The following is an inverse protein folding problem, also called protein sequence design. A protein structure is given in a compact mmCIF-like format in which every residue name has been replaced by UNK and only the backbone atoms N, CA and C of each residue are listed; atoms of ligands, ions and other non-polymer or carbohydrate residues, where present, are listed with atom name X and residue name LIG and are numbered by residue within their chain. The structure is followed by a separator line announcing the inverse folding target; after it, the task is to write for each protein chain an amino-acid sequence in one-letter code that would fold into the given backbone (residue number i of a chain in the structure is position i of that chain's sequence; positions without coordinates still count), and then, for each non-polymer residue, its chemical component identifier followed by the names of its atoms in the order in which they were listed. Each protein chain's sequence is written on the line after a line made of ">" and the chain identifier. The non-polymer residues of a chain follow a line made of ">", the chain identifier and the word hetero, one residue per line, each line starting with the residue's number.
data_IF_965577653365
#
_entry.id   IF_965577653365
#
_cell.length_a   1.000
_cell.length_b   1.000
_cell.length_c   1.000
_cell.angle_alpha   90.00
_cell.angle_beta   90.00
_cell.angle_gamma   90.00
#
_symmetry.space_group_name_H-M   'P 1'
#
loop_
_entity.id
_entity.type
_entity.pdbx_description
1 polymer ?
#
# COMPACT_ATOMS: atom_id res chain seq x y z
N UNK A 1 -24.75 10.00 14.11
CA UNK A 1 -23.96 11.35 14.04
C UNK A 1 -23.05 11.22 13.66
N UNK A 2 -22.25 12.10 13.18
CA UNK A 2 -21.12 12.03 12.13
C UNK A 2 -19.72 11.97 13.16
N UNK A 3 -19.41 10.33 12.99
CA UNK A 3 -18.02 10.84 14.03
C UNK A 3 -17.08 11.89 13.75
N UNK A 4 -16.78 12.84 14.59
CA UNK A 4 -15.42 13.61 14.28
C UNK A 4 -14.51 12.88 14.11
N UNK A 5 -13.51 13.02 12.87
CA UNK A 5 -11.75 12.62 13.18
C UNK A 5 -10.98 13.26 13.91
N UNK A 6 -10.34 12.21 14.30
CA UNK A 6 -9.26 12.70 15.50
C UNK A 6 -8.21 12.32 15.18
N UNK A 7 -6.97 13.21 15.27
CA UNK A 7 -6.02 12.88 14.90
C UNK A 7 -4.86 13.43 15.92
N UNK A 8 -3.99 11.92 15.42
CA UNK A 8 -2.65 12.08 16.58
C UNK A 8 -1.86 12.18 15.73
N UNK A 9 -1.34 13.43 16.72
CA UNK A 9 0.66 14.00 16.20
C UNK A 9 1.34 13.44 15.99
N UNK A 10 2.21 13.63 14.92
CA UNK A 10 3.65 12.95 14.93
C UNK A 10 4.74 12.47 15.79
N UNK A 11 4.47 13.98 17.08
CA UNK A 11 5.15 13.51 18.13
C UNK A 11 4.74 12.45 19.06
N UNK A 12 2.67 12.45 19.16
CA UNK A 12 2.59 11.57 19.64
C UNK A 12 2.85 10.29 19.11
N UNK A 13 2.58 9.77 17.84
CA UNK A 13 2.37 8.59 17.53
C UNK A 13 4.23 7.76 17.66
N UNK A 14 4.95 8.67 17.40
CA UNK A 14 6.62 8.20 17.25
C UNK A 14 6.80 8.13 19.09
N UNK A 15 6.47 8.93 19.95
CA UNK A 15 6.60 8.61 21.67
C UNK A 15 5.78 7.45 21.63
N UNK A 16 4.55 6.44 21.00
CA UNK A 16 4.45 5.60 21.15
C UNK A 16 4.88 4.72 20.73
N UNK A 17 5.60 4.81 19.61
CA UNK A 17 6.13 3.64 19.01
C UNK A 17 7.29 3.55 19.67
N UNK A 18 8.12 4.16 20.09
CA UNK A 18 9.40 3.97 21.02
C UNK A 18 9.07 3.60 22.25
N UNK A 19 7.54 3.78 22.74
CA UNK A 19 7.39 3.52 24.21
C UNK A 19 7.15 1.70 24.17
N UNK A 20 6.31 1.36 22.87
CA UNK A 20 5.98 -0.27 22.17
C UNK A 20 7.49 -0.91 21.94
N UNK A 21 8.73 0.11 21.49
CA UNK A 21 9.75 -0.65 21.49
C UNK A 21 10.71 -0.98 22.40
N UNK A 22 10.13 -0.61 23.42
CA UNK A 22 11.13 -0.92 25.41
C UNK A 22 9.84 -1.69 26.03
N UNK A 23 8.78 -1.72 25.63
CA UNK A 23 7.43 -2.30 26.82
C UNK A 23 7.73 -4.01 26.28
N UNK A 24 8.05 -4.60 27.44
CA UNK A 24 7.84 -6.19 26.99
C UNK A 24 6.34 -6.48 27.41
N UNK A 25 5.46 -6.02 27.61
CA UNK A 25 3.83 -6.21 27.85
C UNK A 25 2.88 -5.31 27.58
N UNK A 26 1.85 -5.38 26.77
CA UNK A 26 0.86 -4.30 26.35
C UNK A 26 0.53 -3.26 27.60
N UNK A 27 0.05 -4.21 28.85
CA UNK A 27 0.12 -3.58 30.32
C UNK A 27 1.28 -2.27 30.72
N UNK A 28 2.57 -2.88 30.18
CA UNK A 28 3.24 -2.09 30.92
C UNK A 28 3.58 -0.61 29.52
N UNK A 29 2.63 -0.89 28.52
CA UNK A 29 3.24 0.38 28.08
C UNK A 29 2.17 1.25 28.06
N UNK A 30 0.29 0.58 28.60
CA UNK A 30 -0.28 1.55 29.50
C UNK A 30 0.48 2.52 30.63
N UNK A 31 0.94 1.77 31.44
CA UNK A 31 1.75 2.28 32.46
C UNK A 31 2.75 3.10 31.73
N UNK A 32 3.13 3.08 30.78
CA UNK A 32 4.22 4.10 30.24
C UNK A 32 3.34 5.73 29.62
N UNK A 33 2.41 5.18 29.57
CA UNK A 33 1.88 5.86 28.98
C UNK A 33 0.95 7.35 30.18
N UNK A 34 0.93 7.49 31.08
CA UNK A 34 0.67 7.88 32.26
C UNK A 34 1.91 9.10 32.13
N UNK A 35 2.69 8.06 32.14
CA UNK A 35 4.41 9.32 32.84
C UNK A 35 4.33 10.34 31.50
N UNK A 36 4.33 9.90 30.39
CA UNK A 36 4.62 10.58 28.99
C UNK A 36 4.15 11.65 29.15
N UNK A 37 4.83 12.94 28.18
CA UNK A 37 4.80 14.17 28.21
C UNK A 37 3.70 14.25 26.85
N UNK A 38 3.84 13.03 25.95
CA UNK A 38 3.51 13.30 24.16
C UNK A 38 2.55 12.14 24.00
N UNK A 39 1.91 11.29 24.93
CA UNK A 39 0.48 10.36 25.00
C UNK A 39 -0.09 10.16 26.57
N UNK A 40 -0.02 10.61 27.35
CA UNK A 40 -0.66 10.34 28.31
C UNK A 40 -2.20 10.64 28.16
N UNK A 41 -3.30 10.42 29.22
CA UNK A 41 -5.02 10.43 28.48
C UNK A 41 -4.97 12.00 28.94
N UNK A 42 -4.50 12.90 29.64
CA UNK A 42 -4.72 14.29 29.86
C UNK A 42 -4.41 14.87 28.58
N UNK A 43 -3.27 14.42 28.37
CA UNK A 43 -2.66 15.20 26.99
C UNK A 43 -3.39 14.86 25.41
N UNK A 44 -3.71 13.16 25.27
CA UNK A 44 -4.19 12.97 24.07
C UNK A 44 -6.24 13.56 23.93
N UNK A 45 -6.86 13.55 25.43
CA UNK A 45 -8.28 14.49 25.46
C UNK A 45 -7.48 15.68 25.06
N UNK A 46 -6.57 16.28 25.65
CA UNK A 46 -6.18 18.17 25.33
C UNK A 46 -6.04 18.33 23.56
N UNK A 47 -5.01 17.90 23.25
CA UNK A 47 -4.71 18.07 21.89
C UNK A 47 -5.27 17.27 20.89
N UNK A 48 -6.07 16.34 20.82
CA UNK A 48 -6.85 15.54 19.54
C UNK A 48 -7.56 14.69 20.22
N UNK A 49 -9.17 14.98 21.34
CA UNK A 49 -9.70 14.77 21.75
C UNK A 49 -10.37 13.20 21.47
N UNK A 50 -9.28 12.61 22.26
CA UNK A 50 -8.97 11.17 22.30
C UNK A 50 -9.26 10.77 23.72
N UNK A 51 -10.61 10.14 23.99
CA UNK A 51 -10.74 9.45 25.24
C UNK A 51 -9.56 8.57 25.73
N UNK A 52 -9.71 8.10 26.83
CA UNK A 52 -9.31 6.87 27.68
C UNK A 52 -9.11 5.79 27.16
N UNK A 53 -10.68 5.50 26.59
CA UNK A 53 -10.99 4.20 26.31
C UNK A 53 -10.10 3.67 24.85
N UNK A 54 -10.66 4.81 23.58
CA UNK A 54 -10.10 5.59 22.36
C UNK A 54 -8.75 5.05 22.27
N UNK A 55 -7.86 5.61 23.54
CA UNK A 55 -6.31 6.22 23.96
C UNK A 55 -5.96 4.44 23.94
N UNK A 56 -6.70 3.55 24.96
CA UNK A 56 -6.16 2.24 25.06
C UNK A 56 -6.51 1.09 23.75
N UNK A 57 -7.43 1.56 22.73
CA UNK A 57 -7.49 1.15 21.08
C UNK A 57 -6.29 1.41 20.41
N UNK A 58 -5.58 2.53 20.89
CA UNK A 58 -4.80 3.22 19.94
C UNK A 58 -3.08 2.31 19.98
N UNK A 59 -3.03 2.74 21.64
CA UNK A 59 -1.91 1.96 22.44
C UNK A 59 -2.15 0.15 21.99
N UNK A 60 -2.79 -0.25 22.10
CA UNK A 60 -3.15 -1.82 21.42
C UNK A 60 -2.56 -1.87 20.36
N UNK A 61 -3.77 -1.20 18.95
CA UNK A 61 -2.81 -1.44 17.63
C UNK A 61 -1.91 -1.14 16.97
N UNK A 62 -1.16 -0.02 18.27
CA UNK A 62 0.11 0.44 17.94
C UNK A 62 1.19 -1.18 18.29
N UNK A 63 0.66 -1.57 19.50
CA UNK A 63 1.66 -2.11 19.91
C UNK A 63 2.00 -3.49 19.64
N UNK A 64 0.51 -4.26 18.75
CA UNK A 64 0.77 -5.20 18.01
C UNK A 64 0.83 -4.85 16.54
N UNK A 65 0.62 -3.58 16.01
CA UNK A 65 1.66 -3.35 14.94
C UNK A 65 2.66 -3.35 15.29
N UNK A 66 3.73 -3.23 15.76
CA UNK A 66 5.24 -3.33 16.53
C UNK A 66 5.50 -4.47 16.64
N UNK A 67 4.68 -5.34 17.26
CA UNK A 67 5.56 -6.63 17.95
C UNK A 67 5.07 -8.11 16.83
N UNK A 68 4.21 -7.60 15.27
CA UNK A 68 4.15 -8.40 14.38
C UNK A 68 5.32 -9.13 13.88
N UNK A 69 4.91 -10.26 14.03
CA UNK A 69 6.19 -10.81 13.03
C UNK A 69 6.46 -10.47 11.69
N UNK A 70 8.04 -10.56 10.68
CA UNK A 70 7.94 -10.50 9.79
C UNK A 70 7.47 -11.10 8.77
N UNK A 71 7.42 -12.22 9.07
CA UNK A 71 6.79 -13.51 8.28
C UNK A 71 5.07 -13.07 8.66
N UNK A 72 4.21 -12.68 9.88
CA UNK A 72 2.76 -12.11 9.89
C UNK A 72 2.35 -10.99 8.90
N UNK A 73 3.67 -10.17 9.18
CA UNK A 73 3.63 -8.88 8.08
C UNK A 73 3.75 -9.10 6.12
N UNK A 74 4.41 -9.68 5.93
CA UNK A 74 4.49 -10.58 4.52
C UNK A 74 2.97 -11.10 4.00
N UNK A 75 2.31 -11.97 5.19
CA UNK A 75 0.94 -12.57 5.17
C UNK A 75 -0.04 -11.78 4.92
N UNK A 76 -0.28 -10.80 6.22
CA UNK A 76 -1.69 -9.93 6.66
C UNK A 76 -0.82 -8.70 4.99
N UNK A 77 0.01 -8.39 4.47
CA UNK A 77 0.18 -7.72 3.08
C UNK A 77 -0.28 -8.38 1.72
N UNK A 78 -0.38 -9.93 1.97
CA UNK A 78 -0.51 -10.33 1.00
C UNK A 78 0.31 -10.30 -0.03
N UNK A 79 1.55 -10.57 0.50
CA UNK A 79 2.96 -10.50 -0.76
C UNK A 79 4.09 -11.34 -0.40
N UNK A 80 4.90 -11.11 -1.73
CA UNK A 80 6.22 -12.09 -1.30
C UNK A 80 7.37 -11.64 -1.13
N UNK A 81 8.60 -12.33 -0.68
CA UNK A 81 9.70 -11.61 -0.16
C UNK A 81 10.18 -10.86 -1.91
N UNK A 82 10.36 -11.58 -2.80
CA UNK A 82 10.38 -10.78 -4.22
C UNK A 82 9.91 -9.33 -4.52
N UNK A 83 8.47 -9.50 -4.47
CA UNK A 83 7.79 -8.18 -4.71
C UNK A 83 8.29 -7.06 -3.61
N UNK A 84 8.41 -7.70 -2.26
CA UNK A 84 8.92 -6.59 -0.67
C UNK A 84 10.61 -6.22 -1.52
N UNK A 85 11.73 -7.22 -2.22
CA UNK A 85 12.78 -7.12 -2.67
C UNK A 85 13.11 -5.96 -3.68
N UNK A 86 11.92 -6.35 -5.01
CA UNK A 86 12.35 -5.26 -6.36
C UNK A 86 10.93 -4.12 -5.72
N UNK A 87 10.12 -3.57 -5.11
CA UNK A 87 9.39 -2.83 -4.22
C UNK A 87 10.25 -1.92 -3.35
N UNK A 88 10.61 -2.44 -2.30
CA UNK A 88 11.65 -1.23 -1.43
C UNK A 88 13.52 -1.48 -1.49
N UNK A 89 13.44 -2.16 -2.22
CA UNK A 89 15.24 -2.36 -2.97
C UNK A 89 15.98 -2.95 -1.93
N UNK A 90 14.83 -3.60 -0.83
CA UNK A 90 15.59 -4.68 0.03
C UNK A 90 16.22 -5.43 -0.42
N UNK A 91 17.85 -6.11 -0.01
CA UNK A 91 17.97 -7.53 -0.69
C UNK A 91 17.34 -8.96 0.55
N UNK A 92 16.94 -9.95 -0.72
CA UNK A 92 16.50 -11.16 -0.33
C UNK A 92 16.79 -11.49 1.20
N UNK A 93 17.85 -11.60 1.27
CA UNK A 93 18.52 -12.19 2.11
C UNK A 93 18.69 -11.72 3.52
N UNK A 94 18.08 -10.28 3.73
CA UNK A 94 18.02 -9.43 4.50
C UNK A 94 16.47 -9.64 5.10
N UNK A 95 15.22 -9.61 4.33
CA UNK A 95 13.91 -10.06 4.41
C UNK A 95 14.09 -11.59 4.75
N UNK A 96 14.65 -12.34 4.65
CA UNK A 96 15.15 -14.03 4.90
C UNK A 96 15.33 -13.61 6.41
N UNK A 97 16.13 -12.57 6.67
CA UNK A 97 17.07 -12.75 8.05
C UNK A 97 15.86 -12.29 8.89
N UNK A 98 15.36 -11.20 8.48
CA UNK A 98 14.06 -11.19 9.25
C UNK A 98 13.42 -11.84 9.37
N UNK A 99 12.38 -12.71 8.39
CA UNK A 99 11.87 -13.64 8.82
C UNK A 99 12.29 -14.74 9.53
N UNK A 100 13.30 -15.10 9.26
CA UNK A 100 14.12 -16.38 10.65
C UNK A 100 14.26 -15.58 11.92
N UNK A 101 14.30 -14.61 12.38
CA UNK A 101 14.30 -13.55 13.28
C UNK A 101 16.32 -13.68 13.61
N UNK A 102 16.62 -13.92 13.01
CA UNK A 102 18.22 -14.07 12.67
C UNK A 102 18.62 -12.81 13.25
N UNK A 103 17.81 -11.15 12.29
CA UNK A 103 18.26 -10.63 12.69
C UNK A 103 17.12 -9.90 12.97
N UNK A 104 17.22 -8.53 13.61
CA UNK A 104 15.95 -7.56 14.25
C UNK A 104 15.85 -6.77 12.49
N UNK A 105 14.53 -6.54 12.54
CA UNK A 105 14.40 -5.46 11.12
C UNK A 105 14.56 -4.23 12.03
N UNK A 106 15.13 -3.21 11.12
CA UNK A 106 15.25 -1.80 11.33
C UNK A 106 13.77 -1.28 11.57
N UNK A 107 14.20 -0.60 12.74
CA UNK A 107 12.04 0.19 12.81
C UNK A 107 11.51 0.99 11.99
N UNK A 108 12.33 1.89 11.31
CA UNK A 108 12.19 2.93 10.28
C UNK A 108 11.89 2.13 8.69
N UNK A 109 12.17 0.69 8.64
CA UNK A 109 11.64 0.19 7.25
C UNK A 109 10.74 -0.90 7.92
N UNK A 110 10.76 -1.23 9.18
CA UNK A 110 9.48 -1.76 9.34
C UNK A 110 8.20 -0.55 9.07
N UNK A 111 8.35 0.56 9.93
CA UNK A 111 7.08 1.52 9.89
C UNK A 111 6.87 1.66 8.72
N UNK A 112 7.67 1.50 7.68
CA UNK A 112 7.70 1.95 6.20
C UNK A 112 6.73 0.73 5.51
N UNK A 113 7.09 -0.15 5.83
CA UNK A 113 6.44 -1.39 4.94
C UNK A 113 4.90 -1.62 5.83
N UNK A 114 5.05 -1.82 7.35
CA UNK A 114 3.41 -1.50 7.71
C UNK A 114 2.78 -0.35 7.19
N UNK A 115 3.51 0.69 6.88
CA UNK A 115 2.15 1.56 6.48
C UNK A 115 2.18 1.80 4.69
N UNK A 116 2.87 1.42 4.28
CA UNK A 116 2.77 0.72 2.55
C UNK A 116 1.65 -0.11 2.59
N UNK A 117 1.47 -0.84 3.22
CA UNK A 117 0.49 -1.74 3.24
C UNK A 117 -0.55 -2.02 4.03
N UNK A 118 -1.17 -0.25 4.83
CA UNK A 118 -2.06 -0.13 5.30
C UNK A 118 -2.02 -0.96 6.85
N UNK A 119 -0.93 -1.60 7.54
CA UNK A 119 -1.46 -2.63 8.64
C UNK A 119 -0.91 -1.62 10.11
N UNK A 120 -0.72 -0.32 9.99
CA UNK A 120 -1.13 0.45 11.39
C UNK A 120 -2.67 0.76 11.14
N UNK A 121 -3.42 0.70 12.01
CA UNK A 121 -4.87 1.16 12.20
C UNK A 121 -4.79 1.60 13.40
N UNK A 122 -4.40 2.89 14.16
CA UNK A 122 -4.84 3.16 15.34
C UNK A 122 -6.05 3.29 15.97
N UNK A 123 -7.22 3.17 15.46
CA UNK A 123 -8.56 3.02 15.37
C UNK A 123 -9.71 3.77 14.98
N UNK A 124 -10.75 3.31 15.07
CA UNK A 124 -12.00 4.02 14.28
C UNK A 124 -12.09 5.43 14.26
N UNK A 125 -11.75 6.39 12.98
CA UNK A 125 -11.86 7.29 12.83
C UNK A 125 -10.76 7.91 13.59
N UNK A 126 -9.64 7.36 13.79
CA UNK A 126 -8.57 7.65 14.60
C UNK A 126 -7.28 7.61 13.04
N UNK A 127 -6.79 9.12 12.40
CA UNK A 127 -5.46 8.73 11.84
C UNK A 127 -4.49 9.91 12.46
N UNK A 128 -3.35 9.06 11.82
CA UNK A 128 -2.17 10.04 11.98
C UNK A 128 -2.38 11.25 11.36
N UNK A 129 -1.18 12.42 11.61
CA UNK A 129 -1.28 13.85 11.15
C UNK A 129 -0.76 13.69 9.51
N UNK A 130 0.15 12.33 9.72
CA UNK A 130 0.64 12.09 7.94
C UNK A 130 -0.09 11.70 7.17
N UNK A 131 -1.02 10.30 7.93
CA UNK A 131 -2.36 9.86 6.61
C UNK A 131 -3.44 10.70 6.27
N UNK A 132 -3.64 11.60 7.53
CA UNK A 132 -4.68 12.98 6.61
C UNK A 132 -4.13 13.84 5.87
N UNK A 133 -2.55 14.49 6.08
CA UNK A 133 -2.03 15.26 5.12
C UNK A 133 -1.88 13.88 3.72
N UNK A 134 -2.03 12.97 3.84
CA UNK A 134 -1.63 11.93 2.63
C UNK A 134 -2.96 12.08 1.54
N UNK A 135 -4.12 11.72 2.44
CA UNK A 135 -5.44 11.88 2.21
C UNK A 135 -6.00 13.25 1.50
N UNK A 136 -5.35 14.74 1.81
CA UNK A 136 -5.72 15.68 1.63
C UNK A 136 -5.23 15.41 -0.40
N UNK A 137 -3.82 15.13 0.00
CA UNK A 137 -2.70 15.56 -1.26
C UNK A 137 -3.41 14.44 -2.18
N UNK A 138 -4.47 13.29 -2.39
CA UNK A 138 -4.77 12.70 -2.46
C UNK A 138 -5.69 13.57 -4.04
N UNK A 139 -5.35 13.65 -5.29
CA UNK A 139 -6.51 14.51 -6.61
C UNK A 139 -7.49 14.30 -6.50
N UNK A 140 -8.67 14.58 -6.50
CA UNK A 140 -9.99 14.27 -6.06
C UNK A 140 -10.56 13.99 -7.28
N UNK A 141 -10.27 13.14 -7.98
CA UNK A 141 -10.59 13.21 -9.71
C UNK A 141 -12.16 12.57 -9.93
N UNK A 142 -13.22 12.69 -9.23
CA UNK A 142 -14.15 12.34 -9.13
C UNK A 142 -15.15 12.63 -8.47
N UNK A 143 -15.19 13.69 -7.37
CA UNK A 143 -15.81 14.53 -6.63
C UNK A 143 -17.08 15.29 -6.97
N UNK A 144 -16.93 15.59 -8.17
CA UNK A 144 -18.06 16.22 -8.93
C UNK A 144 -19.24 15.60 -9.30
N UNK A 145 -19.72 14.29 -9.02
CA UNK A 145 -20.46 13.57 -9.93
C UNK A 145 -22.26 14.05 -9.32
N UNK A 146 -21.61 13.95 -7.96
CA UNK A 146 -23.03 13.72 -6.73
C UNK A 146 -23.51 15.47 -6.16
N UNK A 147 -23.12 16.60 -6.34
CA UNK A 147 -23.56 17.58 -6.48
C UNK A 147 -24.54 17.84 -7.38
N UNK A 148 -24.97 17.00 -8.20
CA UNK A 148 -26.21 17.30 -9.28
C UNK A 148 -26.99 15.93 -9.07
N UNK A 149 -27.11 15.28 -8.26
CA UNK A 149 -28.49 14.48 -8.04
C UNK A 149 -29.03 14.57 -6.59
N UNK A 150 -28.86 16.36 -6.26
CA UNK A 150 -30.19 16.79 -5.11
C UNK A 150 -31.55 17.31 -5.90
N UNK A 151 -31.25 17.85 -7.20
CA UNK A 151 -32.60 18.34 -7.29
C UNK A 151 -33.57 17.29 -8.69
N UNK A 152 -33.28 16.28 -8.55
CA UNK A 152 -34.12 14.73 -8.89
C UNK A 152 -34.49 13.82 -8.51
N UNK A 153 -35.63 14.19 -6.71
CA UNK A 153 -36.31 13.27 -6.29
C UNK A 153 -37.68 13.23 -7.54
N UNK A 154 -37.92 11.59 -7.90
CA UNK A 154 -39.31 11.32 -8.58
C UNK A 154 -38.90 9.98 -9.10
N UNK A 155 -38.71 8.93 -8.38
CA UNK A 155 -39.30 7.55 -9.10
C UNK A 155 -38.81 6.38 -8.78
N UNK A 156 -40.03 5.38 -8.25
CA UNK A 156 -39.91 4.53 -7.39
C UNK A 156 -40.05 3.33 -8.70
N UNK A 157 -39.54 2.32 -8.98
CA UNK A 157 -40.07 0.95 -8.73
C UNK A 157 -39.05 -0.17 -8.46
N UNK A 158 -39.76 -0.76 -7.63
CA UNK A 158 -38.89 -2.50 -7.44
C UNK A 158 -39.11 -3.00 -8.30
N UNK A 159 -38.59 -3.80 -9.10
CA UNK A 159 -38.87 -5.45 -9.17
C UNK A 159 -37.49 -6.25 -8.39
N UNK A 160 -38.44 -7.27 -7.80
CA UNK A 160 -37.40 -8.86 -7.64
C UNK A 160 -37.47 -9.42 -8.75
N UNK A 161 -36.44 -10.18 -8.99
CA UNK A 161 -36.88 -11.53 -10.02
C UNK A 161 -36.11 -12.27 -9.81
N UNK A 162 -36.00 -13.60 -9.40
CA UNK A 162 -35.23 -14.64 -9.39
C UNK A 162 -34.71 -15.63 -10.57
N UNK A 163 -33.30 -16.01 -10.28
CA UNK A 163 -33.11 -17.37 -10.67
C UNK A 163 -33.52 -18.20 -12.15
N UNK A 164 -32.61 -18.30 -13.18
CA UNK A 164 -32.52 -19.53 -13.92
C UNK A 164 -31.80 -19.75 -14.46
N UNK A 165 -31.15 -21.18 -14.34
CA UNK A 165 -30.13 -22.28 -14.53
C UNK A 165 -30.20 -22.60 -15.97
N UNK A 166 -28.61 -22.38 -16.79
CA UNK A 166 -28.54 -22.90 -17.82
C UNK A 166 -26.63 -22.97 -18.18
N UNK A 167 -25.77 -24.03 -17.55
CA UNK A 167 -25.78 -25.37 -18.74
C UNK A 167 -25.28 -25.10 -19.89
N UNK A 168 -24.45 -25.45 -20.37
CA UNK A 168 -22.89 -26.23 -20.24
C UNK A 168 -21.95 -25.53 -20.65
N UNK A 169 -20.57 -25.82 -21.01
CA UNK A 169 -19.91 -26.59 -21.71
C UNK A 169 -18.39 -26.27 -20.81
N UNK A 170 -17.24 -26.98 -21.30
CA UNK A 170 -15.88 -27.15 -20.29
C UNK A 170 -14.91 -26.58 -21.17
N UNK A 171 -13.31 -26.55 -20.12
CA UNK A 171 -12.41 -26.28 -20.68
C UNK A 171 -11.38 -26.26 -19.75
N UNK A 172 -10.90 -27.17 -19.48
CA UNK A 172 -10.26 -27.82 -18.58
C UNK A 172 -8.68 -27.19 -18.73
N UNK A 173 -7.97 -26.01 -18.29
CA UNK A 173 -6.02 -25.59 -18.04
C UNK A 173 -5.36 -26.19 -17.66
N UNK A 174 -5.05 -27.19 -18.52
CA UNK A 174 -3.06 -27.75 -18.26
C UNK A 174 -2.77 -26.92 -18.50
N UNK A 175 -1.95 -26.65 -17.90
CA UNK A 175 -0.83 -25.14 -18.05
C UNK A 175 0.44 -26.23 -18.21
N UNK A 176 0.95 -26.48 -19.27
CA UNK A 176 2.32 -26.90 -19.58
C UNK A 176 3.23 -25.57 -19.71
N UNK A 177 4.72 -25.94 -18.80
CA UNK A 177 5.62 -24.84 -18.72
C UNK A 177 6.33 -25.23 -19.74
N UNK A 178 6.20 -25.66 -21.45
CA UNK A 178 7.28 -25.98 -22.05
C UNK A 178 8.02 -25.05 -22.71
N UNK A 179 6.70 -23.82 -23.44
CA UNK A 179 7.02 -23.12 -23.87
C UNK A 179 8.13 -21.55 -23.69
N UNK A 180 8.11 -21.69 -22.17
CA UNK A 180 9.33 -21.39 -21.37
C UNK A 180 10.77 -21.57 -21.80
N UNK A 181 10.89 -22.97 -21.53
CA UNK A 181 12.10 -23.78 -21.90
C UNK A 181 12.82 -23.55 -22.79
N UNK A 182 12.07 -23.75 -23.75
CA UNK A 182 12.35 -23.41 -25.19
C UNK A 182 12.81 -22.40 -26.18
N UNK A 183 12.61 -21.47 -24.65
CA UNK A 183 12.68 -20.13 -25.19
C UNK A 183 14.45 -19.55 -25.16
N UNK A 184 14.36 -20.41 -23.57
CA UNK A 184 15.50 -20.09 -23.36
C UNK A 184 16.49 -20.87 -23.66
N UNK A 185 16.68 -22.12 -23.84
CA UNK A 185 17.47 -23.12 -25.08
C UNK A 185 17.59 -22.33 -26.54
N UNK A 186 16.88 -21.53 -26.92
CA UNK A 186 17.02 -21.15 -28.05
C UNK A 186 17.85 -19.88 -28.19
N UNK A 187 18.13 -19.42 -27.01
CA UNK A 187 19.50 -18.16 -26.39
C UNK A 187 21.00 -18.45 -27.38
N UNK A 188 21.67 -18.10 -28.19
CA UNK A 188 23.06 -18.29 -28.42
C UNK A 188 23.84 -18.15 -27.29
N UNK A 189 24.22 -19.34 -26.90
CA UNK A 189 25.09 -19.45 -25.76
C UNK A 189 26.12 -17.99 -25.18
N UNK A 190 26.07 -17.48 -24.43
CA UNK A 190 26.35 -15.94 -24.33
C UNK A 190 28.38 -16.10 -23.82
N UNK A 191 29.25 -16.38 -24.44
CA UNK A 191 30.64 -16.14 -24.03
C UNK A 191 31.33 -15.28 -24.91
N UNK A 192 30.85 -14.25 -25.93
CA UNK A 192 31.78 -13.41 -26.55
C UNK A 192 30.91 -12.68 -27.32
N UNK A 193 30.85 -11.23 -27.10
CA UNK A 193 30.45 -10.22 -28.11
C UNK A 193 28.68 -9.38 -27.48
N UNK A 194 28.93 -8.94 -25.89
CA UNK A 194 28.06 -8.69 -25.22
C UNK A 194 27.85 -6.98 -25.45
N UNK A 195 28.97 -6.28 -25.84
CA UNK A 195 28.94 -4.92 -25.99
C UNK A 195 28.51 -4.27 -27.16
N UNK A 196 28.42 -5.00 -28.65
CA UNK A 196 28.29 -4.53 -29.48
C UNK A 196 26.54 -4.39 -29.71
N UNK A 197 25.87 -5.31 -29.47
CA UNK A 197 24.04 -5.48 -29.62
C UNK A 197 23.62 -4.74 -29.05
N UNK A 198 23.79 -3.68 -27.77
CA UNK A 198 22.61 -3.19 -27.10
C UNK A 198 23.04 -1.63 -28.03
N UNK A 199 23.93 -1.42 -28.45
CA UNK A 199 24.11 0.48 -28.86
C UNK A 199 23.27 0.31 -30.29
N UNK A 200 22.92 -0.86 -31.24
CA UNK A 200 22.32 -0.96 -32.36
C UNK A 200 20.51 -1.20 -32.11
N UNK A 201 20.66 -2.26 -31.35
CA UNK A 201 19.00 -1.99 -30.93
C UNK A 201 18.22 -0.78 -30.79
N UNK A 202 19.39 -0.34 -29.97
CA UNK A 202 18.93 1.24 -28.46
C UNK A 202 18.76 2.91 -29.80
N UNK A 203 19.35 2.12 -31.23
CA UNK A 203 19.31 3.73 -32.22
C UNK A 203 17.96 3.24 -32.93
N UNK A 204 17.81 1.84 -33.28
CA UNK A 204 16.47 1.65 -33.87
C UNK A 204 15.47 1.45 -33.68
N UNK A 205 15.01 0.97 -32.47
CA UNK A 205 13.40 1.27 -32.21
C UNK A 205 13.10 2.46 -31.43
N UNK A 206 13.67 3.53 -30.88
CA UNK A 206 13.05 4.97 -30.44
C UNK A 206 12.16 5.22 -31.72
N UNK A 207 12.67 5.49 -32.86
CA UNK A 207 12.13 5.81 -33.70
C UNK A 207 10.83 5.42 -34.07
N UNK A 208 10.61 4.24 -34.22
CA UNK A 208 9.50 3.30 -34.95
C UNK A 208 8.20 3.47 -34.26
N UNK A 209 7.94 3.75 -32.51
CA UNK A 209 6.86 3.75 -32.33
C UNK A 209 6.51 5.34 -31.70
N UNK A 210 7.39 6.19 -31.49
CA UNK A 210 7.34 7.86 -31.03
C UNK A 210 6.44 8.22 -32.37
N UNK A 211 7.11 8.16 -33.51
CA UNK A 211 6.56 8.47 -34.77
C UNK A 211 4.92 8.07 -35.29
N UNK A 212 4.75 6.24 -34.65
CA UNK A 212 3.55 6.54 -34.90
C UNK A 212 2.32 6.91 -34.19
N UNK A 213 2.82 7.76 -33.14
CA UNK A 213 1.84 7.99 -32.23
C UNK A 213 2.11 9.38 -32.27
N UNK A 214 2.41 10.28 -33.06
CA UNK A 214 2.81 11.89 -33.23
C UNK A 214 1.19 12.03 -34.27
N UNK A 215 0.61 12.01 -33.31
CA UNK A 215 -1.04 12.57 -34.01
C UNK A 215 -1.02 14.22 -34.49
N UNK A 216 -0.43 15.16 -33.36
CA UNK A 216 -0.36 16.02 -33.53
C UNK A 216 0.46 16.96 -34.39
N UNK A 217 1.21 15.85 -35.24
CA UNK A 217 2.37 16.82 -36.24
C UNK A 217 1.70 16.63 -37.54
N UNK A 218 0.55 15.98 -37.65
CA UNK A 218 0.18 15.39 -39.08
C UNK A 218 -1.42 16.20 -38.83
N UNK A 219 -1.59 16.99 -37.63
CA UNK A 219 -3.14 18.19 -37.53
C UNK A 219 -2.21 19.36 -38.04
N UNK A 220 -0.81 19.67 -37.39
CA UNK A 220 0.01 20.80 -37.76
C UNK A 220 0.23 20.81 -38.92
N UNK A 221 0.56 19.67 -39.93
CA UNK A 221 0.78 20.11 -41.39
C UNK A 221 -0.49 20.48 -42.42
N UNK A 222 -1.47 19.99 -41.93
CA UNK A 222 -2.86 19.80 -42.54
C UNK A 222 -3.11 21.44 -42.38
N UNK A 223 -2.95 22.18 -41.93
CA UNK A 223 -3.52 23.53 -41.47
C UNK A 223 -2.77 24.46 -42.29
N UNK A 224 -1.79 23.88 -42.87
CA UNK A 224 -1.00 24.88 -43.60
C UNK A 224 -1.02 25.21 -45.64
N UNK A 225 -2.04 24.59 -45.79
CA UNK A 225 -2.33 24.42 -47.20
C UNK A 225 -3.59 25.71 -47.49
#
# INVERSE_FOLDING_TARGET
>A
MKHRKKIISNKSFAAIWDAASKAASYRELCNMAYESKHFSPAYMEKNSDIGLEELYIVLENIYKAYNMTFEEIITKAGTTNSKLRDCFCIPEKSIEAWKSGRNKCPDYIRLMILRYYHLINPGKYIYTEEYDNFLNTIPKVYEESNKNKTDNKVANKKTDRTNKKAKDEADQYNSEDDDFNDLINSLPSLSQGFDTYYENVIKNKKSSIVNKTDYLDDILKNRKK
#
